data_IF_897824940432
#
_entry.id   IF_897824940432
#
_cell.length_a   1.000
_cell.length_b   1.000
_cell.length_c   1.000
_cell.angle_alpha   90.00
_cell.angle_beta   90.00
_cell.angle_gamma   90.00
#
_symmetry.space_group_name_H-M   'P 1'
#
loop_
_entity.id
_entity.type
_entity.pdbx_description
1 polymer ?
#
# COMPACT_ATOMS: atom_id res chain seq x y z
N UNK A 1 -13.23 -0.31 15.94
CA UNK A 1 -14.12 -1.16 15.13
C UNK A 1 -13.74 -0.56 13.73
N UNK A 2 -13.09 0.93 13.38
CA UNK A 2 -13.21 1.05 11.99
C UNK A 2 -12.30 0.34 10.96
N UNK A 3 -10.98 0.19 11.79
CA UNK A 3 -9.91 -0.91 11.32
C UNK A 3 -9.89 -2.19 10.67
N UNK A 4 -11.28 -2.66 11.66
CA UNK A 4 -12.00 -4.15 11.64
C UNK A 4 -12.54 -4.06 9.82
N UNK A 5 -13.49 -3.23 10.30
CA UNK A 5 -14.28 -2.88 8.86
C UNK A 5 -13.83 -2.39 7.77
N UNK A 6 -12.57 -1.56 7.59
CA UNK A 6 -11.43 -1.41 6.54
C UNK A 6 -10.70 -2.99 6.25
N UNK A 7 -10.51 -3.40 6.99
CA UNK A 7 -9.57 -4.51 6.72
C UNK A 7 -10.41 -5.87 5.95
N UNK A 8 -11.66 -6.16 6.87
CA UNK A 8 -12.87 -6.92 5.99
C UNK A 8 -13.00 -6.40 4.52
N UNK A 9 -13.18 -5.07 4.34
CA UNK A 9 -13.54 -4.59 3.06
C UNK A 9 -11.98 -4.56 1.92
N UNK A 10 -11.18 -4.12 2.19
CA UNK A 10 -9.61 -4.34 1.98
C UNK A 10 -9.97 -5.68 1.23
N UNK A 11 -9.88 -6.66 2.09
CA UNK A 11 -9.96 -8.08 1.91
C UNK A 11 -10.57 -8.38 0.98
N UNK A 12 -12.25 -8.15 0.77
CA UNK A 12 -13.10 -8.74 0.05
C UNK A 12 -12.82 -8.13 -1.39
N UNK A 13 -12.49 -6.72 -1.32
CA UNK A 13 -11.91 -6.28 -2.77
C UNK A 13 -10.86 -6.56 -3.53
N UNK A 14 -9.76 -6.85 -2.91
CA UNK A 14 -8.80 -7.09 -3.02
C UNK A 14 -8.63 -9.10 -3.69
N UNK A 15 -9.48 -9.98 -3.12
CA UNK A 15 -10.06 -10.92 -2.95
C UNK A 15 -10.47 -11.41 -4.67
N UNK A 16 -9.86 -11.84 -5.68
CA UNK A 16 -10.80 -12.18 -6.64
C UNK A 16 -11.93 -12.72 -6.39
N UNK A 17 -12.14 -13.79 -5.97
CA UNK A 17 -13.23 -14.66 -5.45
C UNK A 17 -14.55 -13.96 -5.06
N UNK A 18 -14.17 -12.99 -4.40
CA UNK A 18 -15.03 -12.36 -3.73
C UNK A 18 -16.19 -11.75 -4.62
N UNK A 19 -15.20 -11.02 -5.54
CA UNK A 19 -16.32 -10.10 -6.45
C UNK A 19 -15.67 -10.66 -8.14
N UNK A 20 -15.57 -11.56 -7.76
CA UNK A 20 -15.93 -12.64 -8.95
C UNK A 20 -17.67 -13.14 -9.56
N UNK A 21 -18.16 -12.41 -10.17
CA UNK A 21 -19.06 -11.96 -10.39
C UNK A 21 -20.35 -10.95 -10.36
N UNK A 22 -19.79 -10.06 -9.46
CA UNK A 22 -20.08 -9.02 -9.43
C UNK A 22 -19.03 -7.88 -9.24
N UNK A 23 -19.16 -7.33 -10.80
CA UNK A 23 -18.46 -5.95 -10.44
C UNK A 23 -19.22 -4.58 -10.04
N UNK A 24 -20.25 -4.63 -9.97
CA UNK A 24 -20.96 -3.36 -9.09
C UNK A 24 -20.89 -3.84 -7.39
N UNK A 25 -20.60 -4.90 -7.06
CA UNK A 25 -20.21 -4.86 -5.69
C UNK A 25 -18.90 -4.33 -5.72
N UNK A 26 -18.04 -4.99 -6.65
CA UNK A 26 -16.40 -4.45 -6.18
C UNK A 26 -16.21 -2.97 -6.40
N UNK A 27 -17.49 -2.36 -7.19
CA UNK A 27 -17.46 -0.80 -7.36
C UNK A 27 -17.80 -0.06 -6.27
N UNK A 28 -19.37 -1.31 -5.21
CA UNK A 28 -19.44 -0.58 -3.89
C UNK A 28 -18.35 -0.18 -3.00
N UNK A 29 -17.96 -1.96 -2.75
CA UNK A 29 -16.68 -2.12 -1.81
C UNK A 29 -15.54 -0.69 -2.29
N UNK A 30 -15.19 -0.20 -2.97
CA UNK A 30 -14.21 0.90 -3.37
C UNK A 30 -14.84 2.04 -3.26
N UNK A 31 -16.06 2.10 -3.53
CA UNK A 31 -16.45 3.73 -2.86
C UNK A 31 -16.42 3.73 -1.38
N UNK A 32 -16.77 2.90 -0.71
CA UNK A 32 -17.22 2.62 0.83
C UNK A 32 -15.47 2.95 1.58
N UNK A 33 -14.95 2.17 0.90
CA UNK A 33 -13.42 2.41 0.90
C UNK A 33 -13.09 4.02 1.04
N UNK A 34 -12.97 4.26 -0.30
CA UNK A 34 -12.48 5.58 -0.87
C UNK A 34 -13.15 6.48 0.40
N UNK A 35 -14.23 6.81 -0.56
CA UNK A 35 -15.17 7.80 0.07
C UNK A 35 -15.45 7.75 1.58
N UNK A 36 -15.87 7.21 2.21
CA UNK A 36 -16.45 6.73 3.74
C UNK A 36 -15.03 6.13 4.86
N UNK A 37 -14.43 5.57 4.30
CA UNK A 37 -12.90 5.54 5.26
C UNK A 37 -11.98 6.59 5.05
N UNK A 38 -11.31 6.31 3.88
CA UNK A 38 -9.58 6.80 3.32
C UNK A 38 -10.13 8.51 3.50
N UNK A 39 -10.93 8.94 2.63
CA UNK A 39 -11.16 10.51 2.57
C UNK A 39 -12.12 11.02 3.68
N UNK A 40 -12.38 10.13 5.02
CA UNK A 40 -13.26 10.58 6.19
C UNK A 40 -12.44 11.74 6.69
N UNK A 41 -12.90 12.72 7.79
CA UNK A 41 -12.21 13.65 8.22
C UNK A 41 -11.83 12.99 9.52
N UNK A 42 -12.65 12.37 9.95
CA UNK A 42 -12.52 11.53 11.33
C UNK A 42 -11.56 10.09 10.77
N UNK A 43 -10.12 9.65 11.51
CA UNK A 43 -9.64 8.48 11.39
C UNK A 43 -9.56 7.98 12.88
N UNK A 44 -9.31 6.80 13.14
CA UNK A 44 -9.17 5.78 14.05
C UNK A 44 -8.28 6.84 15.14
N UNK A 45 -8.15 7.16 16.30
CA UNK A 45 -7.86 7.62 17.48
C UNK A 45 -8.02 6.68 18.50
N UNK A 46 -7.15 7.64 19.44
CA UNK A 46 -7.16 6.57 21.20
C UNK A 46 -6.55 5.23 21.27
N UNK A 47 -5.94 5.28 22.41
CA UNK A 47 -5.63 3.72 22.74
C UNK A 47 -5.60 2.68 21.84
N UNK A 48 -7.25 2.59 22.11
CA UNK A 48 -7.67 1.47 20.93
C UNK A 48 -7.06 1.15 19.59
N UNK A 49 -6.44 1.84 19.48
CA UNK A 49 -5.27 1.48 18.11
C UNK A 49 -4.08 0.86 18.06
N UNK A 50 -4.04 -0.02 18.34
CA UNK A 50 -3.05 -0.67 18.25
C UNK A 50 -2.04 -0.60 17.05
N UNK A 51 -0.41 -0.52 17.52
CA UNK A 51 -0.04 0.03 16.67
C UNK A 51 0.59 -1.30 15.97
N UNK A 52 0.82 -2.75 16.59
CA UNK A 52 0.48 -3.88 15.69
C UNK A 52 -0.31 -4.28 14.42
N UNK A 53 -1.41 -3.61 14.99
CA UNK A 53 -2.35 -3.51 13.33
C UNK A 53 -1.94 -2.72 12.78
N UNK A 54 -1.84 -1.88 12.50
CA UNK A 54 -1.57 -0.38 11.83
C UNK A 54 0.20 -0.77 11.16
N UNK A 55 0.80 -1.79 11.73
CA UNK A 55 2.00 -2.11 11.06
C UNK A 55 1.84 -3.23 9.97
N UNK A 56 1.14 -4.23 10.22
CA UNK A 56 0.53 -4.97 9.74
C UNK A 56 0.04 -4.82 8.28
N UNK A 57 -1.18 -3.71 8.45
CA UNK A 57 -1.64 -3.23 7.64
C UNK A 57 -0.74 -2.04 6.32
N UNK A 58 0.17 -1.51 7.35
CA UNK A 58 1.17 -0.96 6.16
C UNK A 58 2.11 -1.72 6.09
N UNK A 59 2.61 -2.43 5.57
CA UNK A 59 3.42 -3.52 5.24
C UNK A 59 2.24 -4.25 4.19
N UNK A 60 0.90 -4.52 4.42
CA UNK A 60 0.16 -5.38 3.38
C UNK A 60 0.33 -4.83 2.40
N UNK A 61 -0.38 -3.18 2.68
CA UNK A 61 -1.00 -2.26 1.45
C UNK A 61 0.74 -2.05 0.62
N UNK A 62 1.94 -1.81 1.21
CA UNK A 62 3.47 -1.64 0.34
C UNK A 62 3.64 -2.63 -0.10
N UNK A 63 2.85 -3.43 0.32
CA UNK A 63 3.77 -5.06 -0.47
C UNK A 63 2.32 -5.32 -1.50
N UNK A 64 1.09 -4.74 -1.72
CA UNK A 64 0.50 -4.50 -2.65
C UNK A 64 0.51 -3.25 -3.60
N UNK A 65 0.78 -2.51 -3.18
CA UNK A 65 1.76 -1.11 -4.25
C UNK A 65 2.70 -1.53 -5.06
N UNK A 66 3.60 -2.44 -4.60
CA UNK A 66 4.91 -2.75 -5.34
C UNK A 66 4.25 -4.14 -5.89
N UNK A 67 3.32 -4.47 -6.15
CA UNK A 67 3.04 -5.84 -6.95
C UNK A 67 2.69 -5.55 -8.62
N UNK A 68 3.49 -6.71 -9.00
CA UNK A 68 3.80 -6.57 -10.41
C UNK A 68 2.12 -7.14 -11.28
N UNK A 69 1.91 -6.35 -12.09
CA UNK A 69 0.29 -6.93 -13.03
C UNK A 69 0.96 -8.24 -13.66
N UNK A 70 0.75 -9.63 -13.49
CA UNK A 70 0.74 -10.91 -13.82
C UNK A 70 -0.42 -10.67 -14.51
N UNK A 71 0.40 -10.28 -16.33
CA UNK A 71 -0.68 -11.19 -17.34
C UNK A 71 -0.47 -12.40 -16.69
N UNK A 72 -2.08 -13.31 -16.81
CA UNK A 72 -2.07 -14.48 -16.91
C UNK A 72 -1.37 -14.49 -18.69
N UNK A 73 -0.79 -15.62 -19.15
CA UNK A 73 -0.31 -16.48 -20.25
C UNK A 73 -1.14 -17.50 -20.40
N UNK A 74 -2.13 -17.19 -20.62
CA UNK A 74 -3.34 -18.87 -20.94
C UNK A 74 -2.78 -19.17 -22.54
N UNK A 75 -2.89 -20.08 -23.08
CA UNK A 75 -2.51 -21.49 -23.86
C UNK A 75 -4.16 -21.02 -25.21
N UNK A 76 -5.33 -20.10 -24.34
CA UNK A 76 -5.68 -19.50 -24.90
C UNK A 76 -5.84 -18.01 -25.20
N UNK A 77 -5.28 -17.26 -25.80
CA UNK A 77 -5.97 -15.50 -25.63
C UNK A 77 -6.53 -15.16 -25.46
N UNK A 78 -7.06 -14.54 -24.09
CA UNK A 78 -8.13 -14.36 -23.21
C UNK A 78 -8.61 -12.79 -24.36
N UNK A 79 -9.95 -13.08 -24.38
CA UNK A 79 -10.20 -11.49 -25.57
C UNK A 79 -9.56 -10.30 -24.45
N UNK A 80 -9.61 -9.19 -25.17
CA UNK A 80 -9.23 -7.95 -25.01
C UNK A 80 -9.93 -7.04 -24.19
N UNK A 81 -11.31 -7.30 -24.02
CA UNK A 81 -12.19 -7.07 -23.13
C UNK A 81 -12.09 -8.02 -21.45
N UNK A 82 -11.26 -9.31 -21.32
CA UNK A 82 -11.30 -9.76 -19.99
C UNK A 82 -9.80 -9.07 -19.74
N UNK A 83 -8.97 -9.12 -20.44
CA UNK A 83 -7.56 -7.88 -20.51
C UNK A 83 -7.76 -6.73 -19.94
N UNK A 84 -8.55 -6.15 -20.15
CA UNK A 84 -8.62 -4.83 -19.80
C UNK A 84 -9.05 -4.63 -18.47
N UNK A 85 -10.35 -5.84 -18.45
CA UNK A 85 -10.71 -5.36 -16.79
C UNK A 85 -9.83 -5.96 -15.89
N UNK A 86 -9.09 -6.85 -15.95
CA UNK A 86 -7.94 -7.53 -15.12
C UNK A 86 -6.82 -6.11 -14.66
N UNK A 87 -6.30 -5.36 -15.82
CA UNK A 87 -5.82 -4.07 -15.67
C UNK A 87 -6.40 -3.20 -14.90
N UNK A 88 -7.70 -2.51 -15.23
CA UNK A 88 -8.42 -1.62 -14.64
C UNK A 88 -8.44 -1.99 -13.15
N UNK A 89 -8.99 -3.72 -12.45
CA UNK A 89 -9.06 -4.09 -11.55
C UNK A 89 -7.39 -4.04 -10.91
N UNK A 90 -6.54 -4.28 -11.07
CA UNK A 90 -4.89 -3.79 -10.70
C UNK A 90 -4.19 -2.92 -10.55
N UNK A 91 -5.06 -2.01 -11.50
CA UNK A 91 -4.80 -0.36 -11.23
C UNK A 91 -5.89 0.29 -9.97
N UNK A 92 -7.13 -0.25 -9.80
CA UNK A 92 -8.03 -0.17 -8.62
C UNK A 92 -7.30 -0.24 -7.41
N UNK A 93 -6.72 -1.97 -7.44
CA UNK A 93 -6.40 -2.39 -6.44
C UNK A 93 -4.83 -1.51 -5.57
N UNK A 94 -3.96 -1.31 -6.87
CA UNK A 94 -2.43 -0.35 -6.63
C UNK A 94 -3.20 1.22 -5.89
N UNK A 95 -4.06 1.65 -6.23
CA UNK A 95 -4.74 3.03 -5.91
C UNK A 95 -4.73 2.82 -4.79
N UNK A 96 -5.90 1.75 -4.17
CA UNK A 96 -6.00 1.41 -2.69
C UNK A 96 -4.71 1.06 -1.82
N UNK A 97 -3.90 0.73 -2.12
CA UNK A 97 -2.55 0.25 -1.10
C UNK A 97 -2.11 1.29 -1.50
N UNK A 98 -1.89 2.04 -1.95
CA UNK A 98 -1.68 3.80 -1.99
C UNK A 98 -2.26 4.72 -1.10
N UNK A 99 -3.74 4.74 -1.69
CA UNK A 99 -4.28 5.57 -0.31
C UNK A 99 -4.32 4.98 0.92
N UNK A 100 -4.37 4.24 1.47
CA UNK A 100 -4.44 3.23 2.44
C UNK A 100 -3.30 3.38 2.92
N UNK A 101 -2.05 3.29 2.51
CA UNK A 101 -0.72 3.68 3.02
C UNK A 101 -0.79 4.83 3.50
N UNK A 102 -1.31 6.08 3.09
CA UNK A 102 -1.20 7.48 3.52
C UNK A 102 -2.22 7.67 4.69
N UNK A 103 -3.34 6.77 4.77
CA UNK A 103 -4.56 6.87 5.78
C UNK A 103 -4.01 6.30 7.10
N UNK A 104 -2.98 5.11 6.79
CA UNK A 104 -2.28 4.37 7.73
C UNK A 104 -1.27 5.50 8.77
N UNK A 105 -0.03 5.69 7.88
CA UNK A 105 0.26 6.07 8.45
C UNK A 105 0.24 7.89 9.13
N UNK A 106 -1.07 8.02 8.48
CA UNK A 106 -1.83 9.95 8.99
C UNK A 106 -2.25 8.84 10.47
N UNK A 107 -2.82 7.90 11.03
CA UNK A 107 -3.32 7.53 12.02
C UNK A 107 -2.19 6.90 13.22
N UNK A 108 -1.00 6.32 12.25
CA UNK A 108 0.53 6.42 13.16
C UNK A 108 1.05 7.93 13.91
N UNK A 109 1.37 9.04 13.03
CA UNK A 109 1.51 10.00 13.06
C UNK A 109 0.42 10.74 14.61
N UNK A 110 -0.65 10.83 14.22
CA UNK A 110 -1.86 10.83 14.86
C UNK A 110 -1.40 10.31 16.36
N UNK A 111 -1.33 9.38 16.61
CA UNK A 111 -0.76 8.89 17.88
C UNK A 111 0.32 8.95 18.40
N UNK A 112 1.25 9.56 17.49
CA UNK A 112 2.41 9.84 18.49
C UNK A 112 3.06 8.83 19.53
N UNK A 113 3.26 7.63 18.65
CA UNK A 113 3.94 6.64 19.17
C UNK A 113 5.38 7.33 20.04
N UNK A 114 6.06 6.88 20.65
CA UNK A 114 7.28 6.83 20.76
C UNK A 114 8.51 6.10 19.76
N UNK A 115 9.35 7.20 19.45
CA UNK A 115 10.27 6.69 18.27
C UNK A 115 10.98 5.45 18.64
N UNK A 116 11.02 4.72 19.36
CA UNK A 116 11.56 3.62 19.95
C UNK A 116 10.55 2.08 18.95
N UNK A 117 9.12 2.60 19.56
CA UNK A 117 8.25 1.80 18.99
C UNK A 117 8.06 1.91 17.61
N UNK A 118 8.03 2.90 17.24
CA UNK A 118 8.41 2.80 15.59
C UNK A 118 9.02 1.98 14.70
N UNK A 119 10.22 1.16 15.47
CA UNK A 119 11.37 0.69 14.44
C UNK A 119 10.85 -0.18 13.66
N UNK A 120 9.79 -1.19 13.99
CA UNK A 120 9.10 -1.86 12.96
C UNK A 120 8.79 -0.98 11.86
N UNK A 121 8.25 -0.18 12.00
CA UNK A 121 7.44 0.88 11.13
C UNK A 121 9.01 1.31 9.71
N UNK A 122 10.10 1.34 10.53
CA UNK A 122 11.21 2.01 9.23
C UNK A 122 11.90 0.68 8.76
N UNK A 123 11.50 -0.88 9.52
CA UNK A 123 11.92 -1.70 8.69
C UNK A 123 11.48 -2.53 7.99
N UNK A 124 9.52 -1.97 8.16
CA UNK A 124 8.70 -2.31 6.87
C UNK A 124 9.49 -1.39 5.53
N UNK A 125 9.56 -0.36 5.94
CA UNK A 125 10.13 0.89 4.69
C UNK A 125 11.29 0.43 4.16
N UNK A 126 12.39 0.35 5.22
CA UNK A 126 13.70 -0.53 4.65
C UNK A 126 13.74 -1.53 3.72
N UNK A 127 12.81 -2.20 4.09
CA UNK A 127 12.17 -3.67 3.02
C UNK A 127 11.98 -3.71 2.13
N UNK A 128 10.89 -2.32 2.13
CA UNK A 128 10.17 -2.61 0.69
C UNK A 128 11.74 -1.49 -0.59
N UNK A 129 12.72 -0.80 0.28
CA UNK A 129 13.31 0.20 -0.39
C UNK A 129 14.43 -0.75 -0.70
N UNK A 130 14.64 -1.67 -0.11
CA UNK A 130 15.35 -3.19 -0.60
C UNK A 130 15.09 -3.96 -1.74
N UNK A 131 13.43 -4.08 -1.77
CA UNK A 131 12.92 -4.81 -3.06
C UNK A 131 12.80 -4.23 -3.60
N UNK A 132 12.72 -2.73 -3.59
CA UNK A 132 12.99 -1.58 -4.85
C UNK A 132 13.99 -1.23 -5.50
N UNK A 133 15.09 -1.29 -5.14
CA UNK A 133 16.40 -1.20 -5.45
C UNK A 133 17.03 -2.41 -5.97
N UNK A 134 16.45 -3.08 -5.33
CA UNK A 134 17.45 -4.67 -5.67
C UNK A 134 16.88 -5.60 -6.40
N UNK A 135 15.53 -5.48 -6.40
CA UNK A 135 14.31 -5.94 -7.76
C UNK A 135 14.30 -5.75 -8.70
N UNK A 136 14.44 -6.56 -9.76
CA UNK A 136 13.89 -5.75 -11.10
C UNK A 136 12.36 -6.20 -11.76
N UNK A 137 11.91 -6.77 -10.36
CA UNK A 137 10.47 -6.49 -10.52
C UNK A 137 9.38 -6.12 -10.06
N UNK A 138 9.84 -4.92 -9.15
CA UNK A 138 8.94 -4.20 -7.84
C UNK A 138 8.29 -3.10 -9.01
N UNK A 139 7.30 -2.93 -9.34
CA UNK A 139 6.44 -2.26 -9.81
C UNK A 139 6.44 -1.10 -8.95
N UNK A 140 6.80 -0.51 -7.38
CA UNK A 140 6.56 0.07 -7.48
C UNK A 140 6.95 1.81 -7.59
N UNK A 141 6.16 3.12 -8.25
CA UNK A 141 6.18 3.95 -9.02
C UNK A 141 7.40 4.39 -7.61
N UNK A 142 8.55 5.18 -8.16
CA UNK A 142 9.72 5.82 -7.24
C UNK A 142 8.61 7.58 -6.98
N UNK A 143 7.81 8.07 -8.07
CA UNK A 143 6.57 8.83 -7.03
C UNK A 143 5.81 8.84 -6.07
N UNK A 144 5.65 7.78 -5.89
CA UNK A 144 4.76 7.18 -4.65
C UNK A 144 5.64 7.37 -3.37
N UNK A 145 6.84 6.74 -3.65
CA UNK A 145 7.95 7.02 -2.49
C UNK A 145 8.20 8.01 -2.04
N UNK A 146 8.76 8.96 -3.13
CA UNK A 146 8.77 10.55 -3.37
C UNK A 146 7.73 11.13 -2.39
N UNK A 147 6.60 10.78 -2.79
CA UNK A 147 5.31 11.47 -2.07
C UNK A 147 5.29 10.55 -0.84
N UNK A 148 5.81 9.67 -0.03
CA UNK A 148 5.17 9.02 0.98
C UNK A 148 6.73 10.14 1.83
N UNK A 149 7.48 10.42 1.74
CA UNK A 149 8.84 10.83 2.45
C UNK A 149 8.08 12.48 2.26
N UNK A 150 7.28 12.82 1.23
CA UNK A 150 7.30 14.31 1.46
C UNK A 150 5.83 14.76 1.95
N UNK A 151 4.82 13.72 2.10
CA UNK A 151 4.11 14.00 3.66
C UNK A 151 4.25 13.79 4.66
N UNK A 152 5.12 12.74 4.87
CA UNK A 152 6.00 12.14 6.44
C UNK A 152 7.46 12.31 6.64
N UNK A 153 7.76 13.92 6.56
CA UNK A 153 9.51 13.99 7.08
C UNK A 153 10.07 13.06 8.14
N UNK A 154 9.75 12.35 8.81
CA UNK A 154 10.12 11.88 9.94
C UNK A 154 10.28 10.29 9.16
N UNK A 155 9.50 9.52 8.74
CA UNK A 155 10.01 8.61 7.98
C UNK A 155 11.17 8.87 6.80
N UNK A 156 11.29 9.60 5.94
CA UNK A 156 12.64 9.92 4.95
C UNK A 156 13.78 10.38 6.05
N UNK A 157 13.67 11.24 6.86
CA UNK A 157 14.72 11.47 8.27
C UNK A 157 15.77 10.43 8.57
N UNK A 158 14.56 9.06 8.99
CA UNK A 158 14.98 8.26 9.51
C UNK A 158 15.95 6.89 8.46
N UNK A 159 15.05 7.39 7.25
CA UNK A 159 15.89 6.46 6.44
C UNK A 159 16.66 6.84 5.17
N UNK A 160 17.43 8.23 5.87
CA UNK A 160 18.27 9.46 4.97
C UNK A 160 19.54 7.92 4.56
N UNK A 161 20.22 7.95 5.75
CA UNK A 161 21.43 7.18 6.18
C UNK A 161 21.22 5.67 5.41
N UNK A 162 19.96 5.02 5.17
CA UNK A 162 19.92 3.68 4.29
C UNK A 162 19.97 4.76 2.89
N UNK A 163 19.22 5.30 2.28
CA UNK A 163 19.20 5.58 1.35
C UNK A 163 20.45 5.96 0.78
N UNK A 164 20.74 7.04 1.71
CA UNK A 164 22.39 7.37 0.65
C UNK A 164 23.37 6.18 0.50
N UNK A 165 23.24 5.05 1.38
CA UNK A 165 24.38 3.95 1.19
C UNK A 165 23.67 3.41 0.01
N UNK A 166 22.18 3.02 -0.12
CA UNK A 166 21.91 2.52 -1.16
C UNK A 166 21.95 3.04 -2.78
N UNK A 167 22.08 4.35 -2.93
CA UNK A 167 22.46 5.02 -3.68
C UNK A 167 23.97 5.17 -3.84
N UNK A 168 24.47 4.91 -3.51
CA UNK A 168 26.60 4.93 -3.56
C UNK A 168 26.69 3.29 -3.70
N UNK A 169 26.33 2.23 -3.22
CA UNK A 169 26.26 0.24 -3.66
C UNK A 169 25.23 0.50 -4.82
N UNK A 170 24.53 0.96 -5.12
CA UNK A 170 23.78 0.46 -6.17
C UNK A 170 24.77 0.88 -7.65
N UNK A 171 24.80 -0.15 -8.59
CA UNK A 171 24.99 -0.02 -9.64
C UNK A 171 24.36 0.84 -10.68
N UNK A 172 23.36 2.16 -10.25
CA UNK A 172 22.79 2.33 -11.10
C UNK A 172 23.10 3.72 -12.02
N UNK A 173 23.02 3.07 -13.09
CA UNK A 173 23.42 4.04 -14.41
C UNK A 173 22.61 5.20 -14.29
N UNK A 174 23.07 6.44 -14.16
CA UNK A 174 22.17 7.59 -14.11
C UNK A 174 21.88 7.89 -15.67
#
# INVERSE_FOLDING_TARGET
QVLKVYSNLAQAFVNPHTTAGSEQLGQRIWGILQKKILKSKDYPKGEAVQLYILESLLEKNLKLASRPFKRKKSVTNPSKKKQSASWNRHKMITSLAQASTFWILKIIEARNFPEPELQRVFDIFQGVLVAYFDGKKSQMKSEFLKEIFRRRPWIGHHLFEFLLEKCASSKSEF
#
